data_IF_745347992012
#
_entry.id   IF_745347992012
#
_cell.length_a   1.000
_cell.length_b   1.000
_cell.length_c   1.000
_cell.angle_alpha   90.00
_cell.angle_beta   90.00
_cell.angle_gamma   90.00
#
_symmetry.space_group_name_H-M   'P 1'
#
loop_
_entity.id
_entity.type
_entity.pdbx_description
1 polymer ?
#
# COMPACT_ATOMS: atom_id res chain seq x y z
N UNK A 1 -61.61 56.39 -58.20
CA UNK A 1 -60.73 57.82 -58.85
C UNK A 1 -59.58 58.32 -57.70
N UNK A 2 -58.48 57.88 -57.53
CA UNK A 2 -57.36 58.61 -57.09
C UNK A 2 -57.09 58.69 -55.46
N UNK A 3 -56.30 58.11 -54.90
CA UNK A 3 -54.45 58.19 -55.35
C UNK A 3 -54.28 57.15 -53.89
N UNK A 4 -52.59 56.23 -54.50
CA UNK A 4 -52.16 55.74 -53.93
C UNK A 4 -51.05 56.63 -52.80
N UNK A 5 -50.36 55.91 -51.77
CA UNK A 5 -48.92 56.43 -52.10
C UNK A 5 -48.54 55.97 -50.29
N UNK A 6 -47.30 54.82 -50.63
CA UNK A 6 -46.40 54.99 -49.95
C UNK A 6 -45.99 54.88 -48.14
N UNK A 7 -45.64 54.07 -47.04
CA UNK A 7 -43.85 53.59 -47.14
C UNK A 7 -43.01 54.18 -46.57
N UNK A 8 -42.51 53.87 -45.29
CA UNK A 8 -41.50 53.85 -44.80
C UNK A 8 -40.95 54.39 -43.64
N UNK A 9 -40.25 53.36 -42.94
CA UNK A 9 -38.66 53.32 -41.91
C UNK A 9 -39.61 53.38 -40.38
N UNK A 10 -39.13 52.85 -39.22
CA UNK A 10 -37.98 51.99 -39.22
C UNK A 10 -37.58 52.20 -37.40
N UNK A 11 -37.27 51.10 -36.77
CA UNK A 11 -36.53 50.96 -35.28
C UNK A 11 -37.05 51.56 -34.47
N UNK A 12 -37.34 50.67 -33.42
CA UNK A 12 -36.94 51.46 -32.02
C UNK A 12 -37.47 50.03 -30.91
N UNK A 13 -36.31 49.61 -30.30
CA UNK A 13 -36.55 48.72 -29.35
C UNK A 13 -37.16 49.40 -27.95
N UNK A 14 -37.68 48.54 -27.06
CA UNK A 14 -37.04 48.57 -25.60
C UNK A 14 -38.60 47.39 -25.25
N UNK A 15 -38.15 46.11 -24.20
CA UNK A 15 -38.07 45.55 -23.21
C UNK A 15 -39.58 45.28 -22.51
N UNK A 16 -39.56 44.69 -21.83
CA UNK A 16 -40.24 44.15 -20.83
C UNK A 16 -41.68 42.80 -21.07
N UNK A 17 -41.66 41.27 -21.23
CA UNK A 17 -41.51 40.42 -19.78
C UNK A 17 -42.93 40.11 -19.39
N UNK A 18 -43.38 39.50 -19.51
CA UNK A 18 -44.33 38.23 -18.83
C UNK A 18 -44.86 37.30 -19.50
N UNK A 19 -43.89 35.79 -19.66
CA UNK A 19 -44.58 34.60 -18.58
C UNK A 19 -45.50 33.78 -19.41
N UNK A 20 -44.95 33.23 -20.00
CA UNK A 20 -45.14 31.59 -20.48
C UNK A 20 -45.15 30.66 -19.47
N UNK A 21 -46.51 30.32 -18.88
CA UNK A 21 -46.00 28.88 -17.62
C UNK A 21 -45.68 27.74 -18.81
N UNK A 22 -44.38 27.44 -18.38
CA UNK A 22 -44.07 25.73 -18.68
C UNK A 22 -43.94 25.28 -17.19
N UNK A 23 -45.19 24.57 -16.76
CA UNK A 23 -44.45 22.95 -15.65
C UNK A 23 -44.38 22.10 -16.34
N UNK A 24 -42.89 21.64 -15.88
CA UNK A 24 -41.89 21.05 -16.55
C UNK A 24 -41.88 20.21 -14.82
N UNK A 25 -43.36 19.48 -14.73
CA UNK A 25 -42.97 18.47 -13.75
C UNK A 25 -42.10 17.21 -13.83
N UNK A 26 -41.08 18.39 -13.38
CA UNK A 26 -39.39 16.65 -12.57
C UNK A 26 -40.26 15.96 -12.01
N UNK A 27 -40.45 14.42 -12.61
CA UNK A 27 -40.76 13.23 -11.70
C UNK A 27 -39.13 13.02 -11.12
N UNK A 28 -39.23 13.32 -9.85
CA UNK A 28 -38.13 12.91 -9.01
C UNK A 28 -37.72 11.04 -8.77
N UNK A 29 -37.32 10.40 -9.81
CA UNK A 29 -36.87 9.19 -9.42
C UNK A 29 -35.45 9.20 -8.84
N UNK A 30 -35.47 9.09 -7.77
CA UNK A 30 -34.31 8.78 -7.01
C UNK A 30 -33.90 7.70 -7.19
N UNK A 31 -33.06 7.31 -8.06
CA UNK A 31 -32.69 5.89 -8.25
C UNK A 31 -31.54 6.02 -7.11
N UNK A 32 -32.14 5.10 -5.76
CA UNK A 32 -31.64 4.49 -5.05
C UNK A 32 -30.05 3.96 -5.34
N UNK A 33 -28.87 4.97 -4.83
CA UNK A 33 -27.27 4.27 -5.56
C UNK A 33 -27.42 2.85 -4.89
N UNK A 34 -27.16 1.65 -6.03
CA UNK A 34 -26.54 0.96 -5.66
C UNK A 34 -25.28 0.57 -5.51
N UNK A 35 -25.33 -0.06 -4.32
CA UNK A 35 -23.79 -0.09 -3.18
C UNK A 35 -23.81 -1.66 -3.51
N UNK A 36 -21.81 -1.96 -3.48
CA UNK A 36 -21.27 -3.54 -4.19
C UNK A 36 -20.84 -4.19 -2.84
N UNK A 37 -20.88 -3.86 -1.65
CA UNK A 37 -20.30 -4.38 -0.50
C UNK A 37 -20.33 -5.43 -0.37
N UNK A 38 -21.35 -6.04 -0.25
CA UNK A 38 -21.75 -7.48 0.22
C UNK A 38 -21.63 -8.33 -1.14
N UNK A 39 -21.92 -8.01 -2.54
CA UNK A 39 -21.67 -8.63 -3.88
C UNK A 39 -20.09 -8.33 -3.77
N UNK A 40 -19.59 -7.70 -3.57
CA UNK A 40 -17.83 -8.28 -3.38
C UNK A 40 -17.39 -8.82 -2.59
N UNK A 41 -17.88 -8.89 -1.64
CA UNK A 41 -17.47 -9.86 -0.38
C UNK A 41 -17.64 -11.47 -0.71
N UNK A 42 -19.17 -11.58 -1.45
CA UNK A 42 -19.17 -13.23 -1.67
C UNK A 42 -18.51 -13.28 -2.96
N UNK A 43 -18.52 -12.57 -3.87
CA UNK A 43 -17.18 -12.66 -5.05
C UNK A 43 -15.56 -13.23 -4.86
N UNK A 44 -15.59 -12.29 -3.82
CA UNK A 44 -14.19 -12.62 -2.99
C UNK A 44 -13.93 -13.86 -2.50
N UNK A 45 -15.15 -14.22 -1.87
CA UNK A 45 -14.90 -15.64 -1.32
C UNK A 45 -14.95 -16.78 -2.16
N UNK A 46 -15.79 -16.48 -3.15
CA UNK A 46 -16.00 -17.69 -4.61
C UNK A 46 -14.81 -17.31 -5.30
N UNK A 47 -13.71 -16.31 -5.74
CA UNK A 47 -12.81 -15.97 -6.39
C UNK A 47 -12.02 -16.60 -5.38
N UNK A 48 -11.70 -17.27 -4.15
CA UNK A 48 -10.58 -18.02 -3.17
C UNK A 48 -10.86 -19.23 -3.02
N UNK A 49 -12.43 -19.75 -3.17
CA UNK A 49 -13.03 -20.83 -3.73
C UNK A 49 -12.08 -21.77 -5.27
N UNK A 50 -12.48 -20.64 -6.01
CA UNK A 50 -11.95 -21.01 -7.15
C UNK A 50 -10.83 -21.09 -7.79
N UNK A 51 -9.72 -20.57 -7.09
CA UNK A 51 -8.28 -20.20 -6.66
C UNK A 51 -7.68 -22.12 -5.99
N UNK A 52 -8.35 -22.01 -4.79
CA UNK A 52 -7.80 -23.01 -4.33
C UNK A 52 -8.31 -24.39 -4.86
N UNK A 53 -9.53 -24.86 -4.99
CA UNK A 53 -9.76 -25.81 -6.11
C UNK A 53 -8.63 -26.20 -7.15
N UNK A 54 -8.51 -25.30 -7.73
CA UNK A 54 -7.33 -24.78 -8.61
C UNK A 54 -5.78 -25.82 -8.28
N UNK A 55 -5.96 -24.97 -7.02
CA UNK A 55 -4.54 -25.39 -6.27
C UNK A 55 -4.51 -27.25 -6.18
N UNK A 56 -5.99 -27.45 -5.43
CA UNK A 56 -5.95 -29.28 -5.65
C UNK A 56 -5.77 -30.07 -6.41
N UNK A 57 -6.58 -29.70 -7.70
CA UNK A 57 -6.46 -30.08 -9.32
C UNK A 57 -4.86 -30.43 -9.58
N UNK A 58 -3.84 -29.11 -9.17
CA UNK A 58 -2.46 -29.69 -9.70
C UNK A 58 -2.29 -30.62 -8.21
N UNK A 59 -2.59 -31.16 -7.24
CA UNK A 59 -1.71 -31.53 -6.28
C UNK A 59 -0.50 -31.21 -5.76
N UNK A 60 0.17 -32.30 -5.65
CA UNK A 60 1.25 -32.35 -5.75
C UNK A 60 2.71 -32.55 -6.81
N UNK A 61 2.48 -31.61 -7.81
CA UNK A 61 3.42 -31.72 -9.05
C UNK A 61 3.49 -30.37 -8.81
N UNK A 62 4.70 -29.74 -9.18
CA UNK A 62 5.35 -28.55 -9.56
C UNK A 62 4.41 -27.93 -10.28
N UNK A 63 4.18 -26.66 -9.81
CA UNK A 63 3.34 -25.35 -9.91
C UNK A 63 3.79 -24.58 -11.08
N UNK A 64 4.00 -25.08 -12.25
CA UNK A 64 4.22 -24.24 -13.26
C UNK A 64 3.40 -23.03 -13.63
N UNK A 65 4.05 -22.01 -14.79
CA UNK A 65 4.08 -20.43 -15.00
C UNK A 65 2.30 -20.43 -14.97
N UNK A 66 1.80 -21.91 -15.87
CA UNK A 66 0.38 -21.38 -16.49
C UNK A 66 -0.94 -21.90 -15.15
N UNK A 67 -0.28 -22.58 -14.34
CA UNK A 67 -0.81 -23.20 -12.86
C UNK A 67 -0.98 -21.74 -12.55
N UNK A 68 -0.12 -21.06 -12.08
CA UNK A 68 0.06 -19.66 -11.82
C UNK A 68 -0.90 -18.55 -11.82
N UNK A 69 -0.93 -18.54 -13.77
CA UNK A 69 -2.08 -17.99 -14.32
C UNK A 69 -2.98 -17.95 -13.98
N UNK A 70 -3.49 -19.34 -13.96
CA UNK A 70 -4.86 -20.06 -13.37
C UNK A 70 -5.34 -19.88 -12.57
N UNK A 71 -4.60 -19.43 -11.28
CA UNK A 71 -4.99 -19.35 -10.10
C UNK A 71 -5.87 -17.75 -9.80
N UNK A 72 -4.68 -16.69 -10.71
CA UNK A 72 -4.67 -15.77 -10.52
C UNK A 72 -6.03 -15.30 -11.34
N UNK A 73 -6.14 -15.49 -12.50
CA UNK A 73 -7.47 -15.48 -13.18
C UNK A 73 -8.32 -16.05 -12.86
N UNK A 74 -8.95 -17.04 -12.18
CA UNK A 74 -9.59 -17.73 -11.28
C UNK A 74 -10.53 -16.30 -9.96
N UNK A 75 -9.62 -15.72 -9.53
CA UNK A 75 -9.87 -15.03 -8.68
C UNK A 75 -10.21 -13.81 -9.02
N UNK A 76 -9.63 -13.03 -10.32
CA UNK A 76 -9.94 -11.80 -10.91
C UNK A 76 -11.27 -12.20 -11.75
N UNK A 77 -11.72 -13.37 -12.70
CA UNK A 77 -12.32 -13.34 -13.16
C UNK A 77 -13.84 -13.03 -12.21
N UNK A 78 -13.94 -13.23 -10.88
CA UNK A 78 -14.96 -12.74 -9.89
C UNK A 78 -15.06 -11.48 -9.42
N UNK A 79 -13.78 -11.10 -9.41
CA UNK A 79 -13.75 -9.45 -8.63
C UNK A 79 -13.33 -8.63 -9.48
N UNK A 80 -12.80 -8.78 -10.93
CA UNK A 80 -12.35 -7.25 -11.28
C UNK A 80 -13.12 -6.12 -11.78
N UNK A 81 -14.47 -6.90 -12.06
CA UNK A 81 -15.44 -5.62 -12.55
C UNK A 81 -16.25 -4.52 -11.12
N UNK A 82 -15.30 -4.92 -9.79
CA UNK A 82 -15.54 -3.75 -8.34
C UNK A 82 -14.60 -3.23 -8.81
N UNK A 83 -13.70 -3.22 -9.53
CA UNK A 83 -12.49 -1.44 -9.27
C UNK A 83 -13.17 -0.31 -10.02
N UNK A 84 -14.69 -0.57 -10.62
CA UNK A 84 -15.19 0.45 -11.17
C UNK A 84 -16.90 1.10 -10.20
N UNK A 85 -16.82 -0.13 -9.32
CA UNK A 85 -18.63 -0.26 -8.96
C UNK A 85 -17.98 0.53 -7.34
N UNK A 86 -19.22 1.44 -7.15
CA UNK A 86 -19.36 1.71 -5.82
C UNK A 86 -19.82 1.49 -5.01
N UNK A 87 -19.42 1.22 -3.62
CA UNK A 87 -19.20 0.78 -2.54
C UNK A 87 -19.48 1.80 -1.05
N UNK A 88 -20.26 1.48 -0.13
CA UNK A 88 -20.91 2.42 0.89
C UNK A 88 -19.70 2.54 1.77
N UNK A 89 -18.52 1.55 1.87
CA UNK A 89 -18.07 1.55 2.94
C UNK A 89 -16.64 1.71 2.49
N UNK A 90 -15.72 3.16 2.30
CA UNK A 90 -14.61 3.40 1.73
C UNK A 90 -13.47 2.69 1.79
N UNK A 91 -13.58 2.10 3.32
CA UNK A 91 -12.67 0.84 3.52
C UNK A 91 -12.43 -0.51 2.90
N UNK A 92 -13.97 -0.65 2.33
CA UNK A 92 -14.02 -2.04 1.20
C UNK A 92 -13.58 -1.43 -0.10
N UNK A 93 -14.30 -0.55 -0.18
CA UNK A 93 -13.58 0.32 -1.82
C UNK A 93 -11.86 0.28 -2.01
N UNK A 94 -11.33 0.76 -1.03
CA UNK A 94 -9.93 1.17 -0.93
C UNK A 94 -9.36 -0.41 -1.24
N UNK A 95 -9.73 -1.18 -0.14
CA UNK A 95 -9.38 -2.90 -0.11
C UNK A 95 -9.52 -3.55 -1.27
N UNK A 96 -10.55 -3.37 -1.97
CA UNK A 96 -10.93 -4.44 -3.10
C UNK A 96 -10.03 -3.66 -4.45
N UNK A 97 -10.00 -2.18 -4.28
CA UNK A 97 -9.11 -1.83 -5.64
C UNK A 97 -7.75 -2.25 -5.27
N UNK A 98 -6.86 -2.59 -3.87
CA UNK A 98 -5.80 -2.82 -3.86
C UNK A 98 -5.53 -4.11 -3.81
N UNK A 99 -6.81 -5.45 -3.69
CA UNK A 99 -6.65 -6.06 -3.87
C UNK A 99 -6.77 -7.15 -5.29
N UNK A 100 -7.31 -6.00 -6.08
CA UNK A 100 -7.45 -6.33 -7.97
C UNK A 100 -6.22 -5.94 -8.28
N UNK A 101 -5.61 -5.02 -7.85
CA UNK A 101 -4.14 -4.58 -7.98
C UNK A 101 -3.40 -5.39 -8.05
N UNK A 102 -2.98 -6.07 -6.99
CA UNK A 102 -2.03 -7.13 -6.41
C UNK A 102 -2.14 -8.14 -6.91
N UNK A 103 -3.62 -8.53 -7.16
CA UNK A 103 -3.47 -10.21 -8.06
C UNK A 103 -2.94 -9.55 -9.36
N UNK A 104 -3.43 -8.07 -10.29
CA UNK A 104 -2.40 -7.73 -11.76
C UNK A 104 -0.90 -7.65 -11.42
N UNK A 105 -0.23 -7.15 -10.01
CA UNK A 105 0.98 -7.43 -10.02
C UNK A 105 1.34 -8.81 -9.88
N UNK A 106 0.48 -9.67 -9.09
CA UNK A 106 1.30 -11.32 -9.45
C UNK A 106 1.16 -12.03 -10.79
N UNK A 107 1.03 -11.09 -11.69
CA UNK A 107 0.15 -11.58 -12.69
C UNK A 107 1.86 -10.92 -13.70
N UNK A 108 2.15 -9.37 -12.99
CA UNK A 108 3.71 -8.85 -13.94
C UNK A 108 4.26 -9.45 -13.54
N UNK A 109 4.72 -10.14 -12.07
CA UNK A 109 5.82 -11.21 -11.52
C UNK A 109 5.66 -12.25 -12.43
N UNK A 110 5.16 -12.85 -12.60
CA UNK A 110 4.66 -14.02 -13.76
C UNK A 110 5.80 -13.88 -14.92
N UNK A 111 5.23 -12.54 -15.43
CA UNK A 111 6.62 -12.36 -16.97
C UNK A 111 8.03 -12.33 -16.57
N UNK A 112 8.44 -12.66 -15.53
CA UNK A 112 9.84 -13.06 -14.96
C UNK A 112 9.95 -14.00 -14.47
N UNK A 113 9.02 -15.22 -14.67
CA UNK A 113 9.51 -16.80 -14.20
C UNK A 113 10.32 -17.23 -14.41
N UNK A 114 10.77 -17.18 -15.56
CA UNK A 114 12.41 -18.18 -15.46
C UNK A 114 13.54 -16.81 -15.19
N UNK A 115 13.41 -16.04 -14.48
CA UNK A 115 14.57 -15.36 -13.97
C UNK A 115 14.42 -15.80 -12.51
N UNK A 116 15.94 -15.51 -12.04
CA UNK A 116 16.19 -15.34 -10.72
C UNK A 116 15.61 -14.93 -9.87
N UNK A 117 15.39 -13.80 -10.19
CA UNK A 117 14.13 -13.15 -9.15
C UNK A 117 13.07 -13.24 -9.25
N UNK A 118 12.37 -14.03 -9.56
CA UNK A 118 10.98 -14.16 -9.94
C UNK A 118 10.18 -14.69 -8.59
N UNK A 119 10.74 -15.46 -7.52
CA UNK A 119 9.92 -15.40 -6.28
C UNK A 119 10.08 -14.71 -5.24
N UNK A 120 11.14 -13.70 -5.71
CA UNK A 120 10.94 -12.09 -4.51
C UNK A 120 10.19 -11.82 -5.35
N UNK A 121 10.08 -11.46 -6.59
CA UNK A 121 8.57 -10.51 -7.10
C UNK A 121 7.73 -11.14 -7.11
N UNK A 122 7.59 -12.59 -6.84
CA UNK A 122 5.96 -12.98 -6.61
C UNK A 122 5.85 -12.83 -5.16
N UNK A 123 6.61 -13.37 -4.55
CA UNK A 123 6.52 -13.50 -2.89
C UNK A 123 6.09 -11.61 -2.46
N UNK A 124 6.50 -10.76 -3.03
CA UNK A 124 6.18 -9.27 -2.88
C UNK A 124 4.72 -9.28 -3.14
N UNK A 125 4.25 -9.80 -4.10
CA UNK A 125 2.91 -9.33 -4.91
C UNK A 125 1.81 -10.38 -3.64
N UNK A 126 2.40 -11.47 -4.10
CA UNK A 126 1.29 -12.17 -3.14
C UNK A 126 1.06 -12.10 -1.67
N UNK A 127 2.18 -11.40 -0.35
CA UNK A 127 2.18 -10.84 1.10
C UNK A 127 1.64 -10.07 0.75
N UNK A 128 1.59 -8.87 0.18
CA UNK A 128 0.84 -7.50 -0.43
C UNK A 128 -0.79 -8.56 -0.57
N UNK A 129 -1.08 -9.54 -1.79
CA UNK A 129 -2.31 -9.72 -1.35
C UNK A 129 -2.95 -10.21 0.02
N UNK A 130 -2.33 -11.15 0.28
CA UNK A 130 -2.88 -11.85 1.80
C UNK A 130 -3.22 -10.66 2.98
N UNK A 131 -1.97 -9.83 2.99
CA UNK A 131 -2.19 -8.30 3.75
C UNK A 131 -3.24 -8.05 3.94
N UNK A 132 -3.71 -7.38 2.44
CA UNK A 132 -5.25 -7.02 2.50
C UNK A 132 -6.37 -8.04 2.63
N UNK A 133 -6.08 -8.93 2.10
CA UNK A 133 -6.99 -10.11 2.49
C UNK A 133 -7.46 -10.32 4.24
N UNK A 134 -6.56 -10.49 4.75
CA UNK A 134 -6.65 -10.32 6.22
C UNK A 134 -7.31 -9.25 6.90
N UNK A 135 -6.90 -8.13 6.42
CA UNK A 135 -7.68 -6.83 6.56
C UNK A 135 -9.53 -7.16 6.44
N UNK A 136 -9.82 -7.33 5.60
CA UNK A 136 -10.76 -7.54 4.70
C UNK A 136 -11.69 -9.06 5.83
N UNK A 137 -11.06 -9.57 6.21
CA UNK A 137 -11.72 -11.12 6.63
C UNK A 137 -11.93 -10.78 8.37
N UNK A 138 -10.71 -9.80 8.80
CA UNK A 138 -10.89 -9.31 10.20
C UNK A 138 -12.31 -8.67 10.36
N UNK A 139 -12.73 -7.79 9.62
CA UNK A 139 -14.07 -6.96 9.38
C UNK A 139 -15.07 -7.55 8.93
N UNK A 140 -15.33 -8.47 8.03
CA UNK A 140 -15.90 -9.13 6.95
C UNK A 140 -16.51 -10.33 7.77
N UNK A 141 -15.64 -10.64 8.13
CA UNK A 141 -15.29 -12.40 8.42
C UNK A 141 -15.62 -13.46 7.19
N UNK A 142 -14.57 -13.57 6.04
CA UNK A 142 -15.12 -14.32 4.99
C UNK A 142 -15.18 -15.82 5.20
N UNK A 143 -15.69 -16.10 4.58
CA UNK A 143 -17.01 -17.50 4.21
C UNK A 143 -16.30 -18.24 3.63
N UNK A 144 -15.94 -19.67 3.31
CA UNK A 144 -15.53 -20.25 2.20
C UNK A 144 -16.05 -21.74 2.66
N UNK A 145 -16.67 -22.49 2.30
CA UNK A 145 -16.89 -24.03 2.22
C UNK A 145 -15.68 -24.54 3.01
N UNK A 146 -16.68 -25.46 4.13
CA UNK A 146 -15.78 -26.23 5.27
C UNK A 146 -14.78 -27.05 4.25
N UNK A 147 -14.28 -26.93 3.54
CA UNK A 147 -12.94 -27.97 3.05
C UNK A 147 -11.81 -27.10 2.56
N UNK A 148 -12.10 -25.87 2.51
CA UNK A 148 -10.99 -25.12 2.67
C UNK A 148 -10.46 -24.07 3.55
N UNK A 149 -11.24 -24.80 4.77
CA UNK A 149 -11.40 -23.62 6.17
C UNK A 149 -9.70 -23.77 6.33
N UNK A 150 -8.77 -25.04 5.92
CA UNK A 150 -7.17 -25.32 6.15
C UNK A 150 -6.72 -24.04 5.28
N UNK A 151 -6.92 -23.72 4.08
CA UNK A 151 -6.39 -22.82 2.95
C UNK A 151 -6.34 -21.23 3.89
N UNK A 152 -7.60 -21.10 4.47
CA UNK A 152 -8.34 -19.74 5.05
C UNK A 152 -7.46 -19.76 6.22
N UNK A 153 -7.39 -20.51 7.25
CA UNK A 153 -6.17 -20.40 8.56
C UNK A 153 -5.05 -20.19 7.95
N UNK A 154 -4.45 -20.91 6.86
CA UNK A 154 -2.99 -20.64 6.23
C UNK A 154 -2.90 -19.56 6.12
N UNK A 155 -3.75 -18.56 5.04
CA UNK A 155 -3.84 -17.17 4.56
C UNK A 155 -3.96 -16.20 5.79
N UNK A 156 -4.78 -16.31 6.87
CA UNK A 156 -4.86 -15.69 8.07
C UNK A 156 -3.18 -15.67 8.44
N UNK A 157 -2.48 -16.94 8.82
CA UNK A 157 -1.79 -16.49 9.37
C UNK A 157 -0.23 -15.60 8.58
N UNK A 158 -0.28 -15.99 7.10
CA UNK A 158 0.94 -15.46 6.19
C UNK A 158 0.72 -13.86 6.06
N UNK A 159 -0.89 -13.64 5.75
CA UNK A 159 -1.29 -12.22 5.91
C UNK A 159 -1.32 -11.35 7.15
N UNK A 160 -1.30 -11.58 8.46
CA UNK A 160 -0.78 -11.38 9.89
C UNK A 160 0.35 -11.32 9.54
N UNK A 161 1.55 -12.26 9.20
CA UNK A 161 3.14 -12.07 9.36
C UNK A 161 2.90 -10.78 8.34
N UNK A 162 2.91 -10.89 7.15
CA UNK A 162 3.01 -9.93 6.19
C UNK A 162 2.47 -8.41 6.61
N UNK A 163 1.63 -8.24 7.27
CA UNK A 163 1.04 -7.04 7.97
C UNK A 163 1.99 -6.64 9.16
N UNK A 164 2.59 -7.66 9.65
CA UNK A 164 3.28 -7.38 10.84
C UNK A 164 4.79 -6.76 10.40
N UNK A 165 5.26 -7.24 9.73
CA UNK A 165 6.71 -7.24 8.88
C UNK A 165 6.37 -5.90 8.06
N UNK A 166 5.30 -5.23 7.67
CA UNK A 166 5.16 -3.79 6.85
C UNK A 166 5.06 -2.88 8.16
N UNK A 167 4.07 -3.28 8.99
CA UNK A 167 3.91 -2.73 10.00
C UNK A 167 5.80 -1.93 10.76
N UNK A 168 6.26 -3.39 10.92
CA UNK A 168 7.65 -3.43 11.76
C UNK A 168 8.78 -2.22 10.90
N UNK A 169 8.96 -2.92 9.54
CA UNK A 169 9.51 -2.28 8.82
C UNK A 169 9.08 -0.21 8.37
N UNK A 170 7.95 -0.12 8.61
CA UNK A 170 7.30 1.62 8.54
C UNK A 170 8.17 2.02 10.31
N UNK A 171 8.25 1.14 10.87
CA UNK A 171 8.53 1.65 12.58
C UNK A 171 9.57 1.86 12.03
N UNK A 172 10.75 0.60 11.88
CA UNK A 172 12.15 0.94 11.71
C UNK A 172 12.81 2.11 11.04
N UNK A 173 11.85 2.52 9.66
CA UNK A 173 12.75 3.51 8.91
C UNK A 173 11.42 4.83 9.78
N UNK A 174 10.88 5.36 10.33
CA UNK A 174 10.62 6.05 11.34
C UNK A 174 11.65 6.17 12.36
N UNK A 175 11.86 5.40 12.60
CA UNK A 175 12.98 5.28 14.00
C UNK A 175 14.20 5.57 13.65
N UNK A 176 15.02 5.20 12.17
CA UNK A 176 16.11 5.53 11.89
C UNK A 176 16.02 6.97 11.07
N UNK A 177 14.93 7.89 11.18
CA UNK A 177 15.06 9.06 10.73
C UNK A 177 14.87 10.06 11.85
N UNK A 178 14.61 9.23 12.98
CA UNK A 178 14.70 10.32 14.50
C UNK A 178 16.42 10.06 14.91
N UNK A 179 16.84 9.55 14.28
CA UNK A 179 18.52 9.25 14.89
C UNK A 179 18.89 10.75 14.45
N UNK A 180 19.55 11.31 15.42
CA UNK A 180 20.59 12.88 15.13
C UNK A 180 21.77 12.67 16.07
N UNK A 181 22.41 12.71 15.65
CA UNK A 181 23.95 12.33 16.31
C UNK A 181 24.65 13.97 16.54
N UNK A 182 23.96 14.84 17.46
CA UNK A 182 24.35 15.87 18.28
C UNK A 182 25.10 16.43 19.13
N UNK A 183 25.09 15.88 19.99
CA UNK A 183 26.25 15.09 21.14
C UNK A 183 27.86 14.81 20.16
N UNK A 184 28.89 15.62 20.76
CA UNK A 184 29.85 15.67 20.07
C UNK A 184 31.12 15.82 21.03
N UNK A 185 32.41 15.21 21.09
CA UNK A 185 33.57 14.65 22.61
C UNK A 185 34.77 15.01 21.29
N UNK A 186 35.19 15.47 21.72
CA UNK A 186 36.80 16.08 21.00
C UNK A 186 37.68 15.93 22.55
N UNK A 187 38.82 14.73 22.29
CA UNK A 187 39.37 14.44 23.32
C UNK A 187 41.17 15.10 22.99
N UNK A 188 40.92 15.85 22.32
CA UNK A 188 42.41 16.55 21.63
C UNK A 188 43.41 15.23 20.93
N UNK A 189 42.51 14.28 20.22
CA UNK A 189 43.39 13.10 19.95
C UNK A 189 43.24 13.37 18.04
N UNK A 190 42.29 14.30 17.77
CA UNK A 190 42.08 14.94 16.30
C UNK A 190 40.79 13.92 15.86
N UNK A 191 40.10 12.82 16.76
CA UNK A 191 39.16 12.25 16.52
C UNK A 191 37.76 13.03 17.36
N UNK A 192 36.79 12.87 16.06
CA UNK A 192 35.29 13.82 17.56
C UNK A 192 34.67 11.97 17.54
N UNK A 193 34.06 11.85 18.65
CA UNK A 193 33.21 11.60 18.91
C UNK A 193 32.02 12.20 18.89
N UNK A 194 30.56 10.99 17.84
CA UNK A 194 29.37 11.62 17.45
C UNK A 194 28.27 10.61 18.40
N UNK A 195 27.41 11.20 19.05
CA UNK A 195 26.63 10.65 19.66
C UNK A 195 25.15 10.82 19.77
N UNK A 196 24.06 9.86 19.64
CA UNK A 196 22.69 10.06 20.09
C UNK A 196 21.97 9.20 20.95
N UNK A 197 21.47 9.51 21.63
CA UNK A 197 20.63 8.89 22.50
C UNK A 197 19.15 9.00 21.83
N UNK A 198 18.74 7.67 21.34
CA UNK A 198 17.56 6.98 20.80
C UNK A 198 16.83 6.13 21.31
N UNK A 199 15.05 6.08 21.23
CA UNK A 199 14.03 5.56 21.82
C UNK A 199 13.83 4.46 21.53
N UNK A 200 13.77 2.97 21.47
CA UNK A 200 12.91 1.81 20.46
C UNK A 200 11.68 2.21 20.51
N UNK A 201 11.40 3.58 19.55
CA UNK A 201 9.73 4.03 19.52
C UNK A 201 9.12 2.48 18.46
N UNK A 202 9.34 1.62 18.21
CA UNK A 202 8.85 0.30 17.05
C UNK A 202 7.73 -0.09 17.25
N UNK A 203 7.36 0.09 18.54
CA UNK A 203 6.27 -0.69 19.65
C UNK A 203 6.64 -1.84 20.13
N UNK A 204 7.50 -2.70 19.28
CA UNK A 204 8.26 -4.18 19.93
C UNK A 204 9.71 -4.33 20.34
N UNK A 205 10.06 -5.34 20.77
CA UNK A 205 11.54 -5.51 21.54
C UNK A 205 12.11 -6.18 19.61
N UNK A 206 13.66 -5.42 19.92
CA UNK A 206 14.40 -5.87 18.91
C UNK A 206 15.72 -6.43 19.32
N UNK A 207 15.30 -7.62 18.99
CA UNK A 207 16.59 -8.46 19.29
C UNK A 207 17.99 -8.08 18.57
N UNK A 208 18.18 -7.96 17.41
CA UNK A 208 19.20 -6.85 16.78
C UNK A 208 18.78 -5.62 15.81
N UNK A 209 19.71 -4.55 15.70
CA UNK A 209 19.59 -3.69 15.19
C UNK A 209 21.20 -3.25 14.90
N UNK A 210 20.92 -2.72 13.62
CA UNK A 210 22.31 -2.41 12.70
C UNK A 210 21.86 -0.86 11.86
N UNK A 211 22.73 0.20 11.51
CA UNK A 211 22.19 0.95 10.69
C UNK A 211 23.63 1.28 9.93
N UNK A 212 24.02 1.86 8.70
CA UNK A 212 24.80 2.09 8.31
C UNK A 212 25.00 3.99 8.46
N UNK A 213 26.16 4.78 8.87
CA UNK A 213 25.90 6.04 9.07
C UNK A 213 26.96 6.73 7.64
N UNK A 214 26.20 7.14 6.56
CA UNK A 214 27.45 7.64 5.53
C UNK A 214 27.36 9.43 5.75
N UNK A 215 29.10 9.52 6.31
CA UNK A 215 29.43 10.93 6.15
C UNK A 215 29.66 11.42 5.06
N UNK A 216 28.61 12.70 5.08
CA UNK A 216 28.97 13.15 3.80
C UNK A 216 30.18 14.64 3.23
N UNK A 217 30.72 15.72 2.40
CA UNK A 217 31.06 16.55 2.16
C UNK A 217 29.80 17.76 2.13
N UNK A 218 30.41 18.76 1.33
CA UNK A 218 29.77 20.10 0.67
C UNK A 218 29.20 19.78 -0.35
N UNK A 219 29.59 18.46 -1.13
CA UNK A 219 29.17 18.65 -2.31
C UNK A 219 28.29 17.13 -2.15
N UNK A 220 28.22 16.48 -0.94
CA UNK A 220 26.96 15.61 -1.42
C UNK A 220 27.77 14.04 -1.50
N UNK A 221 29.26 14.02 -1.17
CA UNK A 221 29.80 13.27 -1.59
C UNK A 221 30.46 12.37 -0.18
N UNK A 222 30.24 10.89 -0.10
CA UNK A 222 30.26 9.93 0.88
C UNK A 222 32.01 10.28 1.17
N UNK A 223 32.19 10.75 2.30
CA UNK A 223 33.92 11.23 2.59
C UNK A 223 33.92 9.96 3.37
N UNK A 224 32.94 8.94 4.41
CA UNK A 224 33.59 8.08 5.46
C UNK A 224 32.08 7.39 5.56
N UNK A 225 32.03 6.07 6.33
CA UNK A 225 31.50 5.35 6.02
C UNK A 225 31.31 4.30 7.83
N UNK A 226 30.28 4.95 8.81
CA UNK A 226 30.40 4.60 9.97
C UNK A 226 29.28 3.14 10.47
N UNK A 227 29.01 2.58 11.39
CA UNK A 227 28.27 1.79 11.64
C UNK A 227 27.99 1.86 12.95
N UNK A 228 26.78 1.74 13.62
CA UNK A 228 25.90 1.95 15.21
C UNK A 228 25.06 0.21 14.92
N UNK A 229 25.25 -0.22 16.22
CA UNK A 229 24.35 -1.77 16.73
C UNK A 229 23.98 -1.29 18.01
N UNK A 230 22.93 -2.58 17.98
CA UNK A 230 22.34 -2.67 19.66
C UNK A 230 22.18 -3.87 19.31
N UNK A 231 21.92 -4.52 20.45
CA UNK A 231 20.82 -6.03 20.76
C UNK A 231 20.33 -5.74 22.51
N UNK A 232 19.23 -6.89 21.80
CA UNK A 232 18.18 -7.07 22.93
C UNK A 232 17.69 -5.63 23.17
N UNK A 233 17.28 -4.74 22.50
CA UNK A 233 16.72 -2.96 22.48
C UNK A 233 15.15 -3.14 22.80
N UNK A 234 15.07 -3.30 24.08
CA UNK A 234 13.51 -3.55 24.66
C UNK A 234 12.34 -1.91 24.03
N UNK A 235 11.43 -2.72 24.39
CA UNK A 235 10.78 -1.68 23.63
C UNK A 235 10.35 -0.18 24.71
N UNK A 236 10.55 0.89 24.23
CA UNK A 236 10.81 2.16 24.65
C UNK A 236 12.15 2.40 25.58
N UNK A 237 12.84 1.02 25.27
CA UNK A 237 13.88 1.15 26.11
C UNK A 237 15.51 2.59 25.00
N UNK A 238 16.30 3.22 25.76
CA UNK A 238 16.75 4.25 25.25
C UNK A 238 18.26 3.65 25.20
N UNK A 239 19.12 3.61 24.00
CA UNK A 239 20.45 2.91 24.02
C UNK A 239 21.09 4.28 22.86
N UNK A 240 22.32 4.64 23.54
CA UNK A 240 23.17 5.82 23.22
C UNK A 240 24.02 5.19 22.31
N UNK A 241 23.82 5.75 21.05
CA UNK A 241 24.93 5.11 19.95
C UNK A 241 25.48 5.84 19.06
N UNK A 242 27.20 5.55 19.20
CA UNK A 242 28.14 6.16 18.97
C UNK A 242 29.13 5.92 17.61
N UNK A 243 29.73 6.99 17.14
CA UNK A 243 31.11 6.67 16.38
C UNK A 243 31.92 8.09 16.05
N UNK A 244 32.98 7.36 15.85
CA UNK A 244 34.28 8.44 15.88
C UNK A 244 34.90 8.55 14.34
N UNK A 245 35.11 9.66 14.01
CA UNK A 245 35.82 10.33 12.71
C UNK A 245 36.74 10.99 12.67
N UNK A 246 37.76 11.27 12.18
CA UNK A 246 38.98 12.24 12.04
C UNK A 246 38.34 13.31 10.38
N UNK A 247 37.49 13.40 10.02
CA UNK A 247 36.65 13.71 8.99
C UNK A 247 35.93 14.80 9.12
N UNK A 248 36.11 15.61 8.39
CA UNK A 248 35.06 16.89 8.46
C UNK A 248 33.99 16.37 7.38
N UNK A 249 32.56 16.51 7.79
CA UNK A 249 31.48 16.42 7.13
C UNK A 249 30.46 17.60 7.04
N UNK A 250 29.60 17.68 6.00
CA UNK A 250 28.90 18.93 6.01
C UNK A 250 27.40 17.82 6.64
N UNK A 251 27.30 16.66 6.66
CA UNK A 251 25.78 16.33 6.58
C UNK A 251 25.83 14.67 6.83
N UNK A 252 25.17 13.73 7.18
CA UNK A 252 24.70 12.37 7.16
C UNK A 252 24.01 12.12 6.52
N UNK A 253 23.95 10.48 6.21
CA UNK A 253 22.60 9.94 6.30
C UNK A 253 22.64 8.60 6.90
N UNK A 254 21.72 8.29 7.64
CA UNK A 254 21.28 6.64 8.18
C UNK A 254 20.68 6.39 7.44
N UNK A 255 20.74 4.32 6.96
CA UNK A 255 20.50 3.75 6.48
C UNK A 255 20.02 2.53 6.95
N UNK A 256 19.22 1.94 7.51
CA UNK A 256 19.03 0.47 7.68
C UNK A 256 19.94 -0.73 7.26
N UNK A 257 21.13 -1.39 8.09
CA UNK A 257 21.32 -2.33 7.79
C UNK A 257 20.52 -3.61 7.85
N UNK A 258 20.60 -3.98 9.30
CA UNK A 258 20.02 -4.95 9.75
C UNK A 258 18.92 -4.85 10.80
N UNK A 259 18.01 -5.40 11.20
CA UNK A 259 16.88 -5.50 12.00
C UNK A 259 16.55 -7.27 11.96
N UNK A 260 16.03 -7.70 13.52
CA UNK A 260 15.68 -8.87 13.98
C UNK A 260 14.78 -8.55 14.99
N UNK A 261 13.54 -8.96 15.28
CA UNK A 261 12.92 -8.90 15.72
C UNK A 261 12.31 -10.03 16.53
N UNK A 262 11.76 -9.71 18.09
CA UNK A 262 11.20 -11.05 18.61
C UNK A 262 10.06 -11.63 18.19
#
# INVERSE_FOLDING_TARGET
MTTHIHWRKVTGLLLALLLSITLVGCSNKTSKTKYYDKDFITSLEQGLEARWKLTDEVGDQDINQSDYKSFINAELKQISSYSSKKFKSTFLQENAIAYINSLKNQKKALKSYNDSDFSTKWNKAYDARNAILVKIDNKYHLKVDSKYNSYLVELRQSGNAANKNTTRNAAVDSLIKSIKFNDKTDDGSGWIEYSATVENTTGANIKNFSAVVKLKDKSNVTTDTQYVNTENWNKNEKVKFKFSTDKDFASYTVTKDYVDFD
#
